data_IF_714193209943
#
_entry.id   IF_714193209943
#
_cell.length_a   1.000
_cell.length_b   1.000
_cell.length_c   1.000
_cell.angle_alpha   90.00
_cell.angle_beta   90.00
_cell.angle_gamma   90.00
#
_symmetry.space_group_name_H-M   'P 1'
#
loop_
_entity.id
_entity.type
_entity.pdbx_description
1 polymer ?
#
# COMPACT_ATOMS: atom_id res chain seq x y z
N UNK A 1 1.24 -14.79 22.22
CA UNK A 1 0.63 -13.48 21.54
C UNK A 1 1.63 -12.68 21.47
N UNK A 2 2.08 -12.23 20.56
CA UNK A 2 3.44 -11.22 20.34
C UNK A 2 2.41 -9.78 20.14
N UNK A 3 2.24 -9.26 21.26
CA UNK A 3 1.63 -7.62 21.22
C UNK A 3 2.42 -6.90 20.01
N UNK A 4 2.09 -6.82 19.01
CA UNK A 4 2.78 -6.26 17.55
C UNK A 4 2.41 -4.79 17.63
N UNK A 5 1.77 -4.01 18.06
CA UNK A 5 0.79 -2.60 17.98
C UNK A 5 1.87 -1.87 18.33
N UNK A 6 3.14 -1.74 18.88
CA UNK A 6 4.05 -0.75 18.84
C UNK A 6 4.96 -0.39 17.93
N UNK A 7 4.67 0.93 17.42
CA UNK A 7 5.04 1.76 16.49
C UNK A 7 6.41 1.74 16.71
N UNK A 8 7.28 1.69 18.15
CA UNK A 8 8.68 1.30 17.76
C UNK A 8 9.32 -0.09 17.45
N UNK A 9 8.15 -1.10 16.89
CA UNK A 9 8.68 -2.68 15.86
C UNK A 9 8.86 -2.44 14.99
N UNK A 10 7.58 -1.46 14.58
CA UNK A 10 7.79 -1.16 12.96
C UNK A 10 8.87 0.07 12.49
N UNK A 11 9.99 -0.12 13.21
CA UNK A 11 11.17 1.14 12.59
C UNK A 11 11.60 0.99 11.48
N UNK A 12 12.87 1.53 11.36
CA UNK A 12 13.81 1.72 10.44
C UNK A 12 14.62 0.12 10.29
N UNK A 13 14.63 -0.04 11.18
CA UNK A 13 15.35 -1.42 11.00
C UNK A 13 14.74 -2.09 10.03
N UNK A 14 13.55 -2.73 11.09
CA UNK A 14 12.23 -3.70 10.21
C UNK A 14 12.25 -3.27 8.69
N UNK A 15 12.33 -2.36 8.38
CA UNK A 15 11.52 -2.29 6.79
C UNK A 15 13.05 -2.15 6.41
N UNK A 16 14.80 -1.61 6.89
CA UNK A 16 15.94 -2.00 5.95
C UNK A 16 16.08 -3.59 5.86
N UNK A 17 15.79 -4.54 6.88
CA UNK A 17 15.84 -5.78 6.70
C UNK A 17 14.96 -6.24 5.71
N UNK A 18 13.60 -5.55 5.14
CA UNK A 18 12.63 -6.30 4.11
C UNK A 18 12.67 -5.08 3.05
N UNK A 19 13.61 -4.28 2.80
CA UNK A 19 13.44 -2.88 2.44
C UNK A 19 13.81 -3.71 0.40
N UNK A 20 13.82 -4.75 0.16
CA UNK A 20 13.51 -5.20 -1.31
C UNK A 20 12.83 -6.85 -0.99
N UNK A 21 11.90 -6.82 -0.70
CA UNK A 21 10.91 -7.76 -1.27
C UNK A 21 10.61 -7.45 -2.53
N UNK A 22 11.09 -8.34 -3.45
CA UNK A 22 10.83 -8.13 -4.86
C UNK A 22 9.11 -8.06 -4.87
N UNK A 23 8.19 -7.92 -5.80
CA UNK A 23 6.80 -7.58 -5.81
C UNK A 23 6.57 -9.34 -6.28
N UNK A 24 5.47 -10.04 -5.19
CA UNK A 24 5.29 -11.45 -5.30
C UNK A 24 4.54 -11.31 -7.01
N UNK A 25 5.14 -12.39 -7.88
CA UNK A 25 5.03 -11.93 -9.16
C UNK A 25 3.34 -12.84 -9.41
N UNK A 26 2.68 -13.62 -8.60
CA UNK A 26 1.45 -14.19 -8.16
C UNK A 26 0.42 -13.02 -8.20
N UNK A 27 0.92 -11.98 -6.31
CA UNK A 27 0.06 -11.36 -6.37
C UNK A 27 0.40 -9.72 -7.81
N UNK A 28 1.31 -9.75 -8.13
CA UNK A 28 1.40 -8.56 -9.70
C UNK A 28 0.59 -9.67 -10.70
N UNK A 29 -0.07 -10.82 -11.09
CA UNK A 29 -0.33 -11.25 -11.77
C UNK A 29 -2.06 -10.63 -11.41
N UNK A 30 -2.31 -11.26 -10.03
CA UNK A 30 -4.04 -11.13 -9.58
C UNK A 30 -4.44 -9.79 -9.92
N UNK A 31 -3.53 -8.52 -9.34
CA UNK A 31 -3.59 -7.25 -9.10
C UNK A 31 -4.10 -6.47 -10.29
N UNK A 32 -2.82 -6.73 -11.33
CA UNK A 32 -3.34 -6.47 -13.41
C UNK A 32 -4.37 -6.83 -13.26
N UNK A 33 -4.72 -7.95 -13.29
CA UNK A 33 -6.11 -8.72 -14.01
C UNK A 33 -7.27 -8.29 -13.37
N UNK A 34 -6.97 -7.99 -12.06
CA UNK A 34 -8.38 -7.11 -11.53
C UNK A 34 -9.14 -6.11 -11.86
N UNK A 35 -7.85 -4.90 -11.77
CA UNK A 35 -7.85 -3.49 -11.95
C UNK A 35 -8.32 -3.57 -13.05
N UNK A 36 -7.54 -3.89 -14.30
CA UNK A 36 -7.85 -3.79 -15.66
C UNK A 36 -9.37 -4.63 -16.16
N UNK A 37 -10.04 -4.97 -15.58
CA UNK A 37 -11.22 -5.70 -15.98
C UNK A 37 -11.93 -4.48 -16.81
N UNK A 38 -13.05 -5.04 -17.45
CA UNK A 38 -13.24 -4.16 -18.41
C UNK A 38 -14.02 -2.91 -18.57
N UNK A 39 -13.31 -2.44 -17.86
CA UNK A 39 -14.10 -1.07 -17.85
C UNK A 39 -13.29 0.00 -18.61
N UNK A 40 -13.49 0.40 -19.88
CA UNK A 40 -13.82 2.02 -20.61
C UNK A 40 -12.60 3.20 -19.89
N UNK A 41 -12.12 3.20 -19.06
CA UNK A 41 -11.65 4.06 -18.13
C UNK A 41 -9.65 3.86 -18.39
N UNK A 42 -9.24 4.97 -18.73
CA UNK A 42 -7.55 4.80 -18.68
C UNK A 42 -6.93 4.51 -17.36
N UNK A 43 -6.06 3.64 -17.18
CA UNK A 43 -5.50 3.33 -15.89
C UNK A 43 -5.22 4.59 -15.21
N UNK A 44 -4.94 5.41 -15.59
CA UNK A 44 -4.58 6.86 -15.32
C UNK A 44 -5.72 7.53 -13.97
N UNK A 45 -6.70 7.19 -14.86
CA UNK A 45 -8.19 7.85 -14.22
C UNK A 45 -8.75 6.64 -12.56
N UNK A 46 -8.23 5.61 -12.91
CA UNK A 46 -8.31 5.10 -11.24
C UNK A 46 -7.41 5.65 -10.31
N UNK A 47 -8.04 5.68 -9.15
CA UNK A 47 -7.47 5.75 -7.92
C UNK A 47 -7.52 4.81 -7.23
N UNK A 48 -6.05 4.34 -6.75
CA UNK A 48 -6.01 3.24 -5.88
C UNK A 48 -5.68 3.68 -4.34
N UNK A 49 -5.66 3.33 -3.22
CA UNK A 49 -5.01 3.40 -2.05
C UNK A 49 -4.75 2.25 -1.54
N UNK A 50 -3.15 2.31 -1.27
CA UNK A 50 -2.40 0.84 -0.71
C UNK A 50 -2.59 1.45 0.77
N UNK A 51 -3.74 0.26 1.11
CA UNK A 51 -3.75 0.50 3.02
C UNK A 51 -2.49 -0.45 3.61
N UNK A 52 -1.52 0.31 4.24
CA UNK A 52 -0.04 -0.49 5.16
C UNK A 52 0.61 -0.52 3.61
N UNK A 53 1.19 0.30 2.87
CA UNK A 53 1.76 0.64 1.87
C UNK A 53 3.33 0.21 2.32
N UNK A 54 3.98 0.52 3.64
CA UNK A 54 4.97 0.10 3.99
C UNK A 54 5.99 0.99 3.40
N UNK A 55 6.98 0.37 3.02
CA UNK A 55 7.97 1.16 2.46
C UNK A 55 7.64 1.47 0.78
N UNK A 56 6.49 1.25 -0.02
CA UNK A 56 5.48 1.75 -0.96
C UNK A 56 6.04 1.24 -2.13
N UNK A 57 6.69 -0.22 -2.03
CA UNK A 57 6.79 -1.36 -3.44
C UNK A 57 5.30 -1.35 -4.13
N UNK A 58 4.53 -1.53 -3.86
CA UNK A 58 3.29 -1.51 -4.67
C UNK A 58 2.58 -0.44 -5.25
N UNK A 59 2.66 0.65 -4.04
CA UNK A 59 2.42 2.03 -4.73
C UNK A 59 4.06 2.49 -6.43
N UNK A 60 4.54 2.08 -5.79
CA UNK A 60 5.82 2.27 -6.69
C UNK A 60 5.34 1.71 -8.11
N UNK A 61 5.13 0.65 -8.18
CA UNK A 61 4.92 -0.95 -9.33
C UNK A 61 3.85 -0.28 -9.90
N UNK A 62 2.30 -0.26 -9.48
CA UNK A 62 1.36 0.23 -9.60
C UNK A 62 1.39 1.63 -10.42
N UNK A 63 1.98 2.83 -10.48
CA UNK A 63 2.43 3.83 -10.83
C UNK A 63 3.30 3.86 -11.77
N UNK A 64 4.11 3.10 -12.31
CA UNK A 64 4.95 2.42 -13.25
C UNK A 64 4.15 2.01 -14.17
N UNK A 65 2.92 1.57 -13.66
CA UNK A 65 1.71 0.57 -14.68
C UNK A 65 1.18 1.49 -15.48
N UNK A 66 1.00 2.73 -14.44
CA UNK A 66 -0.17 3.91 -15.61
C UNK A 66 -1.33 4.49 -14.39
N UNK A 67 -1.68 3.63 -12.95
CA UNK A 67 -2.28 4.12 -12.46
C UNK A 67 -1.77 5.18 -11.39
N UNK A 68 -2.73 6.23 -10.88
CA UNK A 68 -3.17 6.82 -9.88
C UNK A 68 -2.73 5.98 -8.31
N UNK A 69 -1.96 6.03 -7.92
CA UNK A 69 -1.83 5.31 -6.66
C UNK A 69 -1.37 5.89 -5.57
N UNK A 70 -1.92 5.63 -4.16
CA UNK A 70 -1.86 7.00 -2.83
C UNK A 70 -1.38 5.73 -1.71
N UNK A 71 -0.37 5.91 -0.76
CA UNK A 71 -0.40 5.03 -0.01
C UNK A 71 -0.65 5.50 1.20
N UNK A 72 -1.16 4.65 2.25
CA UNK A 72 -0.79 5.06 3.86
C UNK A 72 0.07 3.75 4.86
N UNK A 73 0.99 4.16 5.56
CA UNK A 73 1.08 3.34 6.99
C UNK A 73 1.13 4.12 8.11
N UNK A 74 1.06 3.00 8.88
CA UNK A 74 0.96 3.74 10.51
C UNK A 74 2.13 4.22 10.94
N UNK A 75 3.10 3.58 10.50
CA UNK A 75 4.60 3.63 10.95
C UNK A 75 5.13 5.01 9.97
N UNK A 76 5.77 5.97 10.89
CA UNK A 76 6.01 6.52 10.23
C UNK A 76 7.49 6.92 9.59
N UNK A 77 8.22 5.75 9.89
CA UNK A 77 9.51 5.75 9.27
C UNK A 77 9.01 4.75 7.72
N UNK A 78 8.43 4.02 7.25
CA UNK A 78 7.40 3.69 6.67
C UNK A 78 6.78 4.67 5.09
N UNK A 79 5.95 5.62 6.19
CA UNK A 79 5.77 6.72 5.56
C UNK A 79 6.97 7.42 4.80
N UNK A 80 8.07 8.01 5.97
CA UNK A 80 8.78 8.85 5.26
C UNK A 80 10.03 8.47 3.82
N UNK A 81 9.79 7.02 4.28
CA UNK A 81 10.39 5.80 2.95
C UNK A 81 9.77 5.64 1.66
N UNK A 82 8.69 5.63 2.02
CA UNK A 82 7.71 5.88 0.68
C UNK A 82 7.03 7.30 0.25
N UNK A 83 7.56 8.06 0.94
CA UNK A 83 7.13 9.58 0.92
C UNK A 83 5.56 9.58 0.66
N UNK A 84 5.07 8.70 1.39
CA UNK A 84 3.23 8.92 1.56
C UNK A 84 2.94 8.83 3.03
N UNK A 85 2.09 9.41 3.02
CA UNK A 85 0.64 9.41 4.57
C UNK A 85 1.06 8.41 5.39
N UNK A 86 1.43 9.21 7.02
CA UNK A 86 1.69 8.22 8.07
C UNK A 86 0.11 8.41 8.66
N UNK A 87 -0.37 7.30 8.77
CA UNK A 87 -2.02 7.40 8.78
C UNK A 87 -2.33 6.02 9.33
N UNK A 88 -3.31 5.49 10.38
CA UNK A 88 -3.97 4.55 10.58
C UNK A 88 -5.12 3.86 10.07
N UNK A 89 -4.80 1.93 9.56
CA UNK A 89 -5.75 1.61 8.67
C UNK A 89 -6.89 1.51 9.45
N UNK A 90 -7.19 2.15 10.84
CA UNK A 90 -8.53 2.22 11.14
C UNK A 90 -9.23 3.31 11.34
N UNK A 91 -7.95 4.32 10.93
CA UNK A 91 -8.40 5.94 10.74
C UNK A 91 -8.30 6.20 9.36
N UNK A 92 -8.40 5.64 8.23
CA UNK A 92 -8.21 6.58 6.87
C UNK A 92 -8.35 8.11 6.66
N UNK A 93 -7.54 9.16 6.24
CA UNK A 93 -7.78 10.88 7.00
C UNK A 93 -8.46 11.36 5.20
N UNK A 94 -8.96 10.55 4.53
CA UNK A 94 -9.70 10.29 2.99
C UNK A 94 -11.04 10.59 3.28
N UNK A 95 -11.66 11.61 2.58
CA UNK A 95 -13.30 11.30 2.16
C UNK A 95 -13.92 10.24 1.65
N UNK A 96 -15.19 9.63 1.88
CA UNK A 96 -15.70 8.64 1.42
C UNK A 96 -15.80 9.21 -0.11
N UNK A 97 -15.70 7.82 -0.94
CA UNK A 97 -15.68 7.64 -2.61
C UNK A 97 -14.18 8.41 -2.93
N UNK A 98 -12.92 8.51 -2.09
CA UNK A 98 -11.84 9.19 -2.90
C UNK A 98 -11.07 7.70 -3.79
N UNK A 99 -11.50 7.13 -3.73
CA UNK A 99 -10.72 5.73 -4.46
C UNK A 99 -11.50 4.86 -5.25
N UNK A 100 -11.35 4.37 -6.12
CA UNK A 100 -12.06 3.68 -6.83
C UNK A 100 -11.43 1.81 -6.53
N UNK A 101 -10.61 1.51 -5.83
CA UNK A 101 -10.13 0.63 -5.33
C UNK A 101 -9.14 0.40 -3.94
N UNK A 102 -9.19 -0.37 -2.78
CA UNK A 102 -8.19 -0.39 -2.31
C UNK A 102 -7.21 -1.39 -2.12
N UNK A 103 -5.65 -1.45 -2.16
CA UNK A 103 -4.85 -2.79 -2.16
C UNK A 103 -4.55 -3.00 -0.50
N UNK A 104 -4.47 -3.83 0.39
CA UNK A 104 -3.83 -4.23 1.41
C UNK A 104 -3.33 -5.60 1.39
N UNK A 105 -1.91 -5.35 1.59
CA UNK A 105 -0.76 -6.65 1.32
C UNK A 105 -0.45 -7.09 3.04
N UNK A 106 -0.35 -8.30 3.07
CA UNK A 106 -0.22 -8.36 4.59
C UNK A 106 -0.42 -7.61 5.76
N UNK A 107 -1.12 -7.10 5.66
CA UNK A 107 -2.18 -6.00 6.62
C UNK A 107 -3.44 -6.83 7.94
N UNK A 108 -3.92 -7.61 6.90
CA UNK A 108 -5.18 -7.80 7.49
C UNK A 108 -4.87 -8.57 8.92
N UNK A 109 -3.73 -9.20 9.22
CA UNK A 109 -3.32 -10.23 9.93
C UNK A 109 -2.67 -9.43 11.29
N UNK A 110 -3.06 -8.30 11.17
CA UNK A 110 -2.36 -6.92 12.15
C UNK A 110 -3.74 -6.53 12.52
N UNK A 111 -4.78 -6.81 12.10
CA UNK A 111 -6.48 -5.70 12.66
C UNK A 111 -6.70 -6.64 13.61
#
# INVERSE_FOLDING_TARGET
>A
MVNHFNRQYYNTKYYADRFYKDIDPYLKYIILNNITGPKNRSKKAIRILDVGCGTGVYVNFLRKEGFTVFGIDFSFSAAQISKQICASAVQIPFKNDAFDLLLSVHLIEYL
#
